data_IF_967797244977
#
_entry.id   IF_967797244977
#
_cell.length_a   1.000
_cell.length_b   1.000
_cell.length_c   1.000
_cell.angle_alpha   90.00
_cell.angle_beta   90.00
_cell.angle_gamma   90.00
#
_symmetry.space_group_name_H-M   'P 1'
#
loop_
_entity.id
_entity.type
_entity.pdbx_description
1 polymer ?
#
# COMPACT_ATOMS: atom_id res chain seq x y z
N UNK A 1 -9.26 -4.72 -2.97
CA UNK A 1 -8.14 -3.90 -2.37
C UNK A 1 -6.93 -4.35 -2.84
N UNK A 2 -6.46 -5.93 -2.54
CA UNK A 2 -4.85 -6.33 -1.93
C UNK A 2 -4.40 -6.73 -3.76
N UNK A 3 -5.09 -6.84 -4.88
CA UNK A 3 -4.33 -6.65 -6.24
C UNK A 3 -3.95 -5.58 -6.89
N UNK A 4 -4.74 -4.65 -7.36
CA UNK A 4 -4.77 -2.82 -7.24
C UNK A 4 -3.99 -2.90 -6.55
N UNK A 5 -3.58 -2.80 -5.17
CA UNK A 5 -2.78 -1.96 -4.21
C UNK A 5 -1.17 -2.52 -4.24
N UNK A 6 -1.04 -3.70 -4.66
CA UNK A 6 0.54 -4.35 -4.93
C UNK A 6 0.60 -3.57 -6.18
N UNK A 7 0.02 -3.40 -7.68
CA UNK A 7 0.43 -3.29 -8.63
C UNK A 7 0.74 -1.42 -8.43
N UNK A 8 0.32 -0.21 -7.04
CA UNK A 8 0.55 0.74 -7.37
C UNK A 8 1.82 0.93 -6.67
N UNK A 9 1.95 0.12 -5.56
CA UNK A 9 3.64 0.10 -5.05
C UNK A 9 4.70 -0.84 -5.73
N UNK A 10 4.70 -1.96 -6.64
CA UNK A 10 5.46 -2.48 -7.67
C UNK A 10 6.41 -1.55 -7.72
N UNK A 11 6.35 -0.67 -8.51
CA UNK A 11 7.41 -0.13 -8.77
C UNK A 11 8.33 0.68 -7.73
N UNK A 12 7.77 1.62 -6.40
CA UNK A 12 8.33 1.33 -5.03
C UNK A 12 9.09 0.30 -4.95
N UNK A 13 8.79 -0.87 -4.89
CA UNK A 13 9.28 -2.34 -4.57
C UNK A 13 10.75 -2.23 -5.31
N UNK A 14 10.33 -1.83 -6.64
CA UNK A 14 11.42 -2.55 -7.47
C UNK A 14 12.38 -1.40 -7.40
N UNK A 15 12.68 -0.30 -7.17
CA UNK A 15 13.59 1.06 -6.55
C UNK A 15 14.21 0.58 -5.81
N UNK A 16 13.23 0.51 -4.44
CA UNK A 16 13.93 -0.04 -3.22
C UNK A 16 14.88 -1.42 -3.44
N UNK A 17 13.86 -2.14 -3.88
CA UNK A 17 15.12 -3.83 -4.22
C UNK A 17 16.12 -3.11 -4.62
N UNK A 18 16.53 -2.36 -5.57
CA UNK A 18 17.22 -2.33 -7.07
C UNK A 18 18.28 -1.07 -6.11
N UNK A 19 18.38 -0.58 -5.43
CA UNK A 19 18.74 0.43 -4.20
C UNK A 19 19.98 -0.67 -3.06
N UNK A 20 19.00 -1.49 -2.93
CA UNK A 20 19.40 -2.10 -2.01
C UNK A 20 20.51 -3.69 -2.36
N UNK A 21 20.11 -3.77 -3.61
CA UNK A 21 21.23 -4.57 -4.30
C UNK A 21 22.62 -3.81 -4.67
N UNK A 22 22.49 -2.19 -5.27
CA UNK A 22 23.92 -1.71 -4.93
C UNK A 22 24.14 -1.50 -3.77
N UNK A 23 23.59 -2.19 -2.70
CA UNK A 23 24.74 -1.49 -1.36
C UNK A 23 24.39 -0.23 -0.86
N UNK A 24 23.02 0.67 -1.12
CA UNK A 24 22.68 1.52 -1.57
C UNK A 24 21.26 1.36 -0.12
N UNK A 25 21.91 1.36 1.05
CA UNK A 25 20.85 1.00 2.15
C UNK A 25 19.84 2.23 2.51
N UNK A 26 20.52 3.65 2.14
CA UNK A 26 19.73 4.80 2.49
C UNK A 26 18.95 5.21 1.75
N UNK A 27 19.53 5.17 0.04
CA UNK A 27 18.26 5.24 -0.69
C UNK A 27 17.08 4.31 -0.63
N UNK A 28 17.57 2.94 -0.54
CA UNK A 28 16.21 2.15 -0.41
C UNK A 28 15.42 2.06 0.80
N UNK A 29 15.83 2.43 1.62
CA UNK A 29 15.00 2.84 2.75
C UNK A 29 14.51 4.10 2.69
N UNK A 30 15.15 4.83 2.19
CA UNK A 30 14.28 6.80 1.51
C UNK A 30 13.37 6.43 0.42
N UNK A 31 13.29 5.64 -0.35
CA UNK A 31 12.43 5.30 -1.02
C UNK A 31 11.23 4.69 -0.80
N UNK A 32 11.19 3.66 0.61
CA UNK A 32 10.32 3.36 1.11
C UNK A 32 9.05 3.84 1.89
N UNK A 33 10.29 4.57 2.78
CA UNK A 33 9.55 5.70 3.71
C UNK A 33 8.74 7.11 2.84
N UNK A 34 9.79 7.80 1.88
CA UNK A 34 9.11 8.64 1.31
C UNK A 34 7.77 8.42 -0.02
N UNK A 35 7.73 7.30 -0.36
CA UNK A 35 6.65 6.92 -0.85
C UNK A 35 5.42 7.20 -0.46
N UNK A 36 5.50 6.45 0.42
CA UNK A 36 4.36 6.57 2.11
C UNK A 36 4.07 7.51 2.00
N UNK A 37 5.22 8.56 2.50
CA UNK A 37 4.33 9.73 2.76
C UNK A 37 4.04 10.81 1.94
N UNK A 38 4.48 10.97 0.44
CA UNK A 38 3.93 11.20 -0.08
C UNK A 38 2.56 10.81 -0.59
N UNK A 39 2.20 8.94 -0.71
CA UNK A 39 0.86 8.60 -0.59
C UNK A 39 -0.03 9.23 0.28
N UNK A 40 0.23 9.32 1.33
CA UNK A 40 -0.59 10.17 2.21
C UNK A 40 -0.67 11.46 2.10
N UNK A 41 0.28 12.03 2.07
CA UNK A 41 0.24 13.69 2.68
C UNK A 41 -0.45 14.32 1.39
N UNK A 42 0.36 13.91 -0.23
CA UNK A 42 0.08 14.70 -1.18
C UNK A 42 -1.38 13.88 -1.65
N UNK A 43 -1.12 12.34 -2.00
CA UNK A 43 -2.34 11.66 -3.24
C UNK A 43 -3.56 12.09 -1.76
N UNK A 44 -3.74 11.47 -0.62
CA UNK A 44 -4.58 11.31 0.51
C UNK A 44 -5.49 12.54 0.31
N UNK A 45 -4.24 13.15 0.99
CA UNK A 45 -4.34 14.62 1.60
C UNK A 45 -5.22 15.90 0.32
N UNK A 46 -4.62 15.86 -1.02
CA UNK A 46 -5.24 16.62 -1.88
C UNK A 46 -6.41 15.51 -2.47
N UNK A 47 -6.65 14.41 -2.21
CA UNK A 47 -8.16 13.64 -2.60
C UNK A 47 -8.90 14.36 -2.00
N UNK A 48 -8.79 13.95 -0.50
CA UNK A 48 -10.05 15.05 0.88
C UNK A 48 -9.95 16.14 0.47
N UNK A 49 -9.15 16.99 -0.36
CA UNK A 49 -9.04 18.75 -0.20
C UNK A 49 -10.14 18.66 -1.40
N UNK A 50 -9.92 18.10 -2.84
CA UNK A 50 -10.85 17.79 -3.82
C UNK A 50 -12.71 17.83 -3.57
N UNK A 51 -12.35 16.17 -2.40
CA UNK A 51 -13.53 15.62 -2.51
C UNK A 51 -13.58 14.86 -1.58
N UNK A 52 -14.13 15.91 -0.10
CA UNK A 52 -14.42 14.87 1.17
C UNK A 52 -15.09 13.60 1.00
N UNK A 53 -14.14 12.55 1.61
CA UNK A 53 -14.98 11.45 1.12
C UNK A 53 -15.61 11.02 2.70
N UNK A 54 -16.25 10.52 2.92
CA UNK A 54 -16.88 9.99 4.09
C UNK A 54 -16.70 8.55 4.64
N UNK A 55 -15.15 8.88 5.31
CA UNK A 55 -14.41 7.56 5.65
C UNK A 55 -15.12 6.87 6.93
N UNK A 56 -15.89 5.96 6.82
CA UNK A 56 -16.63 5.17 7.71
C UNK A 56 -15.96 5.23 8.88
N UNK A 57 -16.22 6.00 9.92
CA UNK A 57 -15.14 5.84 11.49
C UNK A 57 -14.80 4.39 12.22
N UNK A 58 -15.46 3.40 11.80
CA UNK A 58 -14.82 2.52 12.80
C UNK A 58 -13.57 1.37 12.20
N UNK A 59 -13.71 2.05 10.27
CA UNK A 59 -12.09 1.30 9.95
C UNK A 59 -11.42 2.62 10.02
N UNK A 60 -11.17 3.85 9.88
CA UNK A 60 -10.59 5.02 10.58
C UNK A 60 -10.04 4.61 11.93
N UNK A 61 -10.53 4.32 13.22
CA UNK A 61 -10.32 3.86 14.23
C UNK A 61 -9.89 3.02 14.84
N UNK A 62 -9.57 1.86 13.60
CA UNK A 62 -9.16 0.52 14.11
C UNK A 62 -7.44 0.53 13.48
N UNK A 63 -7.80 1.24 11.96
CA UNK A 63 -6.85 0.94 10.81
C UNK A 63 -5.82 1.89 11.50
N UNK A 64 -5.97 3.25 11.70
CA UNK A 64 -4.73 4.29 12.04
C UNK A 64 -4.16 4.08 13.24
N UNK A 65 -4.64 3.40 14.21
CA UNK A 65 -3.80 3.22 15.43
C UNK A 65 -2.73 2.17 15.37
N UNK A 66 -3.20 1.55 14.26
CA UNK A 66 -2.17 0.10 13.92
C UNK A 66 -1.20 0.86 13.22
N UNK A 67 -1.12 1.47 11.81
CA UNK A 67 -0.83 1.83 11.06
C UNK A 67 0.34 2.40 12.01
N UNK A 68 0.07 3.75 12.54
CA UNK A 68 1.11 4.29 13.48
C UNK A 68 1.99 3.50 14.78
N UNK A 69 1.46 2.67 14.95
CA UNK A 69 1.79 1.92 15.76
C UNK A 69 3.49 1.22 14.96
N UNK A 70 2.62 0.70 14.01
CA UNK A 70 3.81 -0.10 13.09
C UNK A 70 4.57 1.13 12.45
N UNK A 71 4.38 2.19 12.25
CA UNK A 71 5.23 3.03 11.65
C UNK A 71 6.10 3.82 12.58
N UNK A 72 5.84 3.83 14.07
CA UNK A 72 6.69 4.17 15.26
C UNK A 72 7.98 3.07 15.33
N UNK A 73 7.20 1.88 15.21
CA UNK A 73 8.33 0.49 15.56
C UNK A 73 9.35 0.98 14.52
N UNK A 74 8.93 0.68 13.39
CA UNK A 74 9.70 1.15 11.84
C UNK A 74 10.71 1.98 12.11
N UNK A 75 10.60 3.44 12.75
CA UNK A 75 10.63 4.48 12.89
C UNK A 75 12.01 4.20 14.10
N UNK A 76 11.64 3.70 15.02
CA UNK A 76 12.81 3.70 16.24
C UNK A 76 13.58 2.35 15.62
N UNK A 77 13.59 1.56 14.78
CA UNK A 77 14.51 0.60 13.89
C UNK A 77 16.01 1.64 13.24
N UNK A 78 14.78 2.43 12.67
CA UNK A 78 16.06 3.40 11.90
C UNK A 78 16.20 4.27 12.88
N UNK A 79 16.12 4.86 13.62
CA UNK A 79 16.32 5.28 14.56
C UNK A 79 18.33 5.87 14.69
N UNK A 80 18.97 3.97 14.66
CA UNK A 80 20.53 4.47 14.74
C UNK A 80 20.92 5.00 13.27
N UNK A 81 20.32 5.36 12.18
CA UNK A 81 20.88 5.76 11.07
C UNK A 81 21.23 4.08 10.48
N UNK A 82 21.47 3.14 10.84
CA UNK A 82 21.64 1.85 10.01
C UNK A 82 20.76 0.83 10.20
N UNK A 83 21.06 0.26 8.98
CA UNK A 83 19.71 -0.84 8.84
C UNK A 83 20.34 -1.86 8.88
N UNK A 84 20.49 -2.88 9.94
CA UNK A 84 21.89 -3.97 9.86
C UNK A 84 20.77 -5.40 9.43
N UNK A 85 21.41 -6.32 9.49
CA UNK A 85 20.67 -7.42 9.12
C UNK A 85 19.83 -8.27 9.84
N UNK A 86 19.89 -7.85 11.26
CA UNK A 86 19.05 -8.07 12.58
C UNK A 86 18.28 -7.73 12.45
N UNK A 87 18.50 -5.94 12.01
CA UNK A 87 17.08 -5.43 12.17
C UNK A 87 15.77 -5.92 10.76
N UNK A 88 16.35 -6.22 9.29
CA UNK A 88 15.71 -6.87 8.49
C UNK A 88 15.03 -7.81 9.04
N UNK A 89 15.69 -9.25 9.80
CA UNK A 89 15.09 -10.25 9.83
C UNK A 89 13.72 -9.75 11.08
N UNK A 90 14.28 -8.65 12.00
CA UNK A 90 12.84 -8.30 12.99
C UNK A 90 12.08 -7.82 12.24
N UNK A 91 11.99 -7.24 11.24
CA UNK A 91 10.81 -6.08 10.68
C UNK A 91 10.36 -6.96 9.50
N UNK A 92 11.22 -8.40 9.27
CA UNK A 92 10.76 -9.21 7.96
C UNK A 92 9.61 -10.40 9.10
N UNK A 93 9.86 -10.56 10.18
CA UNK A 93 8.64 -11.42 11.21
C UNK A 93 7.71 -10.60 11.67
N UNK A 94 7.85 -8.96 12.07
CA UNK A 94 6.93 -8.51 12.24
C UNK A 94 5.99 -8.28 11.17
N UNK A 95 6.12 -7.99 9.52
CA UNK A 95 5.72 -8.09 8.62
C UNK A 95 4.71 -9.31 8.19
N UNK A 96 5.46 -10.80 8.70
CA UNK A 96 4.50 -11.57 8.59
C UNK A 96 3.40 -11.43 9.71
N UNK A 97 3.91 -11.72 10.58
CA UNK A 97 3.08 -11.69 11.86
C UNK A 97 1.62 -10.38 11.92
N UNK A 98 2.17 -9.26 11.24
CA UNK A 98 0.83 -8.47 10.86
C UNK A 98 -0.22 -9.03 9.61
N UNK A 99 0.97 -9.96 8.86
CA UNK A 99 0.02 -9.96 7.70
C UNK A 99 -0.73 -11.60 8.18
N UNK A 100 -0.07 -12.36 9.13
CA UNK A 100 -1.24 -13.90 9.64
C UNK A 100 -2.39 -12.73 10.65
N UNK A 101 -1.89 -12.15 11.26
CA UNK A 101 -3.12 -10.38 12.10
C UNK A 101 -4.20 -10.64 10.79
N UNK A 102 -3.90 -9.49 10.21
CA UNK A 102 -5.19 -9.16 9.04
C UNK A 102 -5.82 -10.52 8.22
N UNK A 103 -4.77 -11.20 8.08
CA UNK A 103 -5.68 -12.35 7.24
C UNK A 103 -6.47 -13.39 8.59
N UNK A 104 -6.40 -13.16 9.59
CA UNK A 104 -7.50 -13.57 10.36
C UNK A 104 -8.32 -13.04 10.70
N UNK A 105 -7.87 -11.50 10.44
CA UNK A 105 -9.00 -10.51 11.17
C UNK A 105 -10.09 -10.44 9.86
N UNK A 106 -9.34 -10.59 8.66
CA UNK A 106 -10.34 -10.52 7.25
C UNK A 106 -11.52 -11.82 7.60
N UNK A 107 -10.56 -13.31 7.93
CA UNK A 107 -11.45 -14.43 7.77
C UNK A 107 -11.94 -14.23 8.66
N UNK A 108 -12.55 -13.73 10.04
CA UNK A 108 -13.35 -13.55 11.42
C UNK A 108 -14.53 -12.12 10.61
N UNK A 109 -13.79 -11.39 9.89
CA UNK A 109 -15.04 -10.55 9.58
C UNK A 109 -16.11 -11.41 8.56
N UNK A 110 -15.47 -12.20 7.63
CA UNK A 110 -15.81 -13.18 6.72
C UNK A 110 -17.15 -14.11 7.56
N UNK A 111 -16.56 -14.53 8.79
CA UNK A 111 -17.65 -15.81 9.39
C UNK A 111 -18.69 -14.43 10.16
N UNK A 112 -18.45 -13.27 10.53
CA UNK A 112 -19.70 -12.49 11.52
C UNK A 112 -20.53 -11.98 10.42
N UNK A 113 -20.42 -12.15 9.16
CA UNK A 113 -21.08 -11.58 7.96
C UNK A 113 -21.35 -10.24 8.29
N UNK A 114 -20.99 -9.36 8.66
CA UNK A 114 -20.54 -8.09 8.81
C UNK A 114 -19.60 -7.14 7.36
N UNK A 115 -20.44 -7.81 6.38
CA UNK A 115 -19.92 -7.53 5.38
C UNK A 115 -20.56 -6.27 4.18
N UNK A 116 -20.50 -4.84 5.00
CA UNK A 116 -20.74 -4.01 3.95
C UNK A 116 -19.67 -3.33 3.16
N UNK A 117 -18.70 -3.56 3.21
CA UNK A 117 -17.60 -3.05 2.47
C UNK A 117 -17.32 -3.83 1.45
N UNK A 118 -17.99 -5.16 1.53
CA UNK A 118 -17.70 -6.05 0.09
C UNK A 118 -18.99 -6.39 -0.71
N UNK A 119 -19.46 -5.67 -0.09
CA UNK A 119 -21.28 -5.19 -0.57
C UNK A 119 -21.19 -4.12 -1.77
N UNK A 120 -20.56 -2.95 -0.96
CA UNK A 120 -20.20 -1.85 -1.43
C UNK A 120 -19.55 -1.60 -3.01
N UNK A 121 -18.30 -2.62 -2.19
CA UNK A 121 -17.22 -2.72 -3.55
C UNK A 121 -17.70 -3.80 -4.69
N UNK A 122 -18.72 -4.72 -4.11
CA UNK A 122 -19.69 -5.77 -5.44
C UNK A 122 -20.64 -5.05 -5.78
N UNK A 123 -20.63 -3.65 -5.49
CA UNK A 123 -21.83 -2.57 -5.82
C UNK A 123 -21.08 -1.85 -7.18
N UNK A 124 -19.98 -1.05 -6.62
CA UNK A 124 -18.87 -0.35 -7.76
C UNK A 124 -18.29 -1.14 -8.84
N UNK A 125 -18.22 -2.82 -8.81
CA UNK A 125 -17.87 -3.72 -10.10
C UNK A 125 -18.78 -3.04 -11.28
N UNK A 126 -18.34 -2.41 -12.22
CA UNK A 126 -19.20 -2.69 -13.80
C UNK A 126 -19.39 -4.02 -13.68
N UNK A 127 -21.33 -4.39 -13.30
CA UNK A 127 -21.81 -5.46 -13.68
C UNK A 127 -21.63 -6.00 -15.04
N UNK A 128 -21.21 -4.78 -16.04
CA UNK A 128 -20.96 -5.02 -17.39
C UNK A 128 -19.65 -5.35 -17.97
N UNK A 129 -18.74 -5.08 -17.24
CA UNK A 129 -17.23 -5.05 -17.72
C UNK A 129 -16.83 -6.77 -18.03
N UNK A 130 -17.41 -7.26 -18.88
CA UNK A 130 -16.62 -8.40 -19.61
C UNK A 130 -14.95 -8.64 -19.84
N UNK A 131 -14.77 -9.98 -19.30
CA UNK A 131 -13.10 -10.19 -19.61
C UNK A 131 -12.43 -9.52 -20.62
N UNK A 132 -12.88 -9.10 -21.64
CA UNK A 132 -11.93 -8.47 -22.85
C UNK A 132 -11.75 -6.61 -21.93
N UNK A 133 -12.69 -5.97 -20.99
CA UNK A 133 -12.86 -4.72 -21.23
C UNK A 133 -11.90 -4.51 -19.73
N UNK A 134 -11.57 -5.94 -19.25
CA UNK A 134 -10.60 -5.68 -18.13
C UNK A 134 -9.06 -5.87 -18.53
N UNK A 135 -8.86 -6.36 -19.96
CA UNK A 135 -7.68 -6.50 -20.32
C UNK A 135 -7.64 -5.22 -21.28
N UNK A 136 -8.31 -4.54 -21.92
CA UNK A 136 -8.16 -3.43 -22.79
C UNK A 136 -7.38 -2.24 -21.39
N UNK A 137 -8.54 -2.23 -20.52
CA UNK A 137 -8.24 -1.42 -19.28
C UNK A 137 -6.47 -1.51 -18.97
N UNK A 138 -6.31 -2.82 -19.01
CA UNK A 138 -4.85 -3.59 -18.21
C UNK A 138 -3.90 -2.81 -19.64
N UNK A 139 -4.43 -3.25 -20.65
CA UNK A 139 -3.48 -2.86 -21.64
C UNK A 139 -2.65 -1.26 -21.91
N UNK A 140 -4.04 -0.36 -21.40
CA UNK A 140 -4.45 1.15 -21.80
C UNK A 140 -3.37 1.52 -20.53
N UNK A 141 -3.03 1.04 -19.44
CA UNK A 141 -2.59 1.67 -17.92
C UNK A 141 -0.97 0.77 -18.47
N UNK A 142 -0.73 -0.14 -19.00
CA UNK A 142 0.75 -0.38 -18.95
C UNK A 142 1.31 0.34 -20.37
N UNK A 143 0.93 0.94 -21.09
CA UNK A 143 1.20 1.85 -22.36
C UNK A 143 1.31 3.28 -21.83
N UNK A 144 0.29 3.42 -20.94
CA UNK A 144 0.09 5.12 -20.24
C UNK A 144 1.33 4.96 -19.46
N UNK A 145 1.63 4.13 -18.67
CA UNK A 145 2.60 4.32 -17.44
C UNK A 145 3.93 4.69 -17.84
N UNK A 146 4.35 4.02 -18.86
CA UNK A 146 6.23 4.13 -19.80
C UNK A 146 6.32 5.60 -20.52
N UNK A 147 5.06 5.86 -20.96
CA UNK A 147 4.85 7.31 -21.37
C UNK A 147 5.00 8.40 -20.42
N UNK A 148 4.08 8.48 -19.35
CA UNK A 148 3.92 9.46 -18.48
C UNK A 148 5.43 9.98 -18.05
N UNK A 149 6.23 8.31 -17.48
CA UNK A 149 7.33 8.53 -16.97
C UNK A 149 8.50 9.05 -18.22
N UNK A 150 8.22 9.00 -19.33
CA UNK A 150 9.66 9.24 -20.31
C UNK A 150 9.49 11.22 -20.09
N UNK A 151 8.11 11.21 -19.87
CA UNK A 151 7.95 12.89 -19.88
C UNK A 151 8.44 13.78 -18.78
N UNK A 152 8.43 13.58 -17.58
CA UNK A 152 9.12 14.44 -16.74
C UNK A 152 10.31 13.93 -16.30
N UNK A 153 11.53 14.79 -16.46
CA UNK A 153 12.99 14.82 -16.49
C UNK A 153 13.30 15.23 -17.80
#
# INVERSE_FOLDING_TARGET
MTVVSIGTSLPEIIVSLAASLHEQRDLAVGTALGSNIINILLILGLAALVRPFTVHSDVLRRELPLMLLVSVVAGSVLYDGQLSRSDGIFLLFLAVLWLLFIVKLARQAERQGTDSLTREQLAELPREGGLPVAFLWLGIALIIMPVAVRRGW
#
